data_IF_803541174853
#
_entry.id   IF_803541174853
#
_cell.length_a   1.000
_cell.length_b   1.000
_cell.length_c   1.000
_cell.angle_alpha   90.00
_cell.angle_beta   90.00
_cell.angle_gamma   90.00
#
_symmetry.space_group_name_H-M   'P 1'
#
loop_
_entity.id
_entity.type
_entity.pdbx_description
1 polymer ?
#
# COMPACT_ATOMS: atom_id res chain seq x y z
N UNK A 1 20.32 1.26 14.64
CA UNK A 1 19.80 0.09 14.38
C UNK A 1 18.94 0.14 13.47
N UNK A 2 18.62 -0.98 12.38
CA UNK A 2 18.25 -0.72 11.42
C UNK A 2 16.95 -2.53 11.24
N UNK A 3 15.78 -2.57 10.62
CA UNK A 3 15.29 -3.56 10.78
C UNK A 3 15.05 -4.11 9.34
N UNK A 4 14.82 -5.36 8.73
CA UNK A 4 14.95 -5.34 7.28
C UNK A 4 13.42 -5.41 7.18
N UNK A 5 13.29 -4.62 5.87
CA UNK A 5 11.92 -4.69 5.19
C UNK A 5 11.79 -5.57 4.00
N UNK A 6 11.31 -6.28 4.03
CA UNK A 6 10.50 -7.60 2.72
C UNK A 6 9.35 -7.31 2.22
N UNK A 7 9.05 -6.43 1.06
CA UNK A 7 7.67 -6.43 0.19
C UNK A 7 7.63 -7.33 -1.11
N UNK A 8 6.64 -8.28 -0.52
CA UNK A 8 6.50 -9.78 -1.41
C UNK A 8 5.32 -9.78 -2.05
N UNK A 9 5.73 -9.90 -3.68
CA UNK A 9 4.00 -9.95 -4.50
C UNK A 9 4.37 -11.27 -4.83
N UNK A 10 3.22 -11.88 -5.17
CA UNK A 10 2.51 -13.64 -5.66
C UNK A 10 3.93 -13.71 -7.02
N UNK A 11 4.11 -12.72 -7.57
CA UNK A 11 5.24 -13.01 -9.48
C UNK A 11 6.06 -12.49 -8.82
N UNK A 12 6.46 -11.83 -7.96
CA UNK A 12 8.47 -10.90 -6.98
C UNK A 12 8.31 -10.45 -5.88
N UNK A 13 9.84 -10.22 -5.51
CA UNK A 13 9.75 -9.33 -4.54
C UNK A 13 10.05 -7.94 -5.38
N UNK A 14 9.18 -7.27 -5.26
CA UNK A 14 9.32 -6.00 -5.00
C UNK A 14 10.39 -4.69 -4.11
N UNK A 15 10.31 -5.04 -3.22
CA UNK A 15 11.04 -4.18 -2.30
C UNK A 15 11.77 -5.51 -1.63
N UNK A 16 13.27 -5.17 -1.02
CA UNK A 16 14.47 -6.00 -0.17
C UNK A 16 15.35 -4.94 0.39
N UNK A 17 15.15 -4.28 1.29
CA UNK A 17 16.35 -3.35 1.88
C UNK A 17 16.20 -3.36 3.17
N UNK A 18 17.16 -2.56 3.85
CA UNK A 18 17.03 -1.88 5.15
C UNK A 18 16.60 -0.72 5.31
N UNK A 19 15.63 -0.61 6.59
CA UNK A 19 15.03 0.44 6.77
C UNK A 19 15.40 1.19 8.69
N UNK A 20 15.02 2.10 8.72
CA UNK A 20 15.56 2.45 10.03
C UNK A 20 13.90 2.70 10.67
N UNK A 21 13.11 3.24 9.73
CA UNK A 21 11.57 3.01 10.30
C UNK A 21 10.62 2.85 9.14
N UNK A 22 9.12 2.19 9.44
CA UNK A 22 8.46 1.53 8.59
C UNK A 22 7.32 2.00 8.68
N UNK A 23 6.23 2.41 7.85
CA UNK A 23 4.91 3.07 8.61
C UNK A 23 4.33 2.49 7.17
N UNK A 24 3.38 1.35 7.82
CA UNK A 24 2.60 0.43 6.70
C UNK A 24 0.89 1.50 7.35
N UNK A 25 0.02 1.11 6.04
CA UNK A 25 -1.74 1.20 6.32
C UNK A 25 -1.97 0.17 6.92
N UNK A 26 -2.68 0.09 7.73
CA UNK A 26 -3.16 -1.44 8.59
C UNK A 26 -4.73 -0.49 8.36
N UNK A 27 -5.71 -2.04 8.20
CA UNK A 27 -7.21 -1.84 8.57
C UNK A 27 -7.34 -0.74 9.73
N UNK A 28 -6.64 -0.72 10.93
CA UNK A 28 -7.49 0.26 11.88
C UNK A 28 -6.59 1.66 11.72
N UNK A 29 -5.71 1.98 11.33
CA UNK A 29 -5.42 2.89 10.85
C UNK A 29 -3.47 3.18 10.30
N UNK A 30 -2.97 4.13 10.54
CA UNK A 30 -1.47 3.97 10.64
C UNK A 30 -0.76 3.19 11.37
N UNK A 31 0.35 2.79 11.25
CA UNK A 31 1.35 1.46 12.17
C UNK A 31 2.44 2.03 11.81
N UNK A 32 3.15 2.89 12.59
CA UNK A 32 4.86 3.11 12.75
C UNK A 32 5.30 1.94 13.73
N UNK A 33 6.45 1.08 12.68
CA UNK A 33 7.37 0.08 13.34
C UNK A 33 9.21 0.85 13.03
N UNK A 34 9.56 0.30 14.22
CA UNK A 34 10.80 0.62 14.74
C UNK A 34 11.48 -0.20 15.11
N UNK A 35 13.02 -0.30 14.84
CA UNK A 35 13.40 -1.64 15.78
C UNK A 35 13.28 -1.89 16.77
N UNK A 36 13.57 -2.99 17.46
CA UNK A 36 13.25 -3.57 18.89
C UNK A 36 11.53 -3.65 18.73
N UNK A 37 10.81 -3.49 18.04
CA UNK A 37 9.13 -4.18 18.14
C UNK A 37 9.08 -5.78 18.33
N UNK A 38 7.78 -5.55 19.10
CA UNK A 38 7.18 -6.90 19.69
C UNK A 38 6.73 -7.57 17.79
N UNK A 39 6.71 -8.69 18.01
CA UNK A 39 6.29 -9.01 17.16
C UNK A 39 4.97 -9.36 16.67
N UNK A 40 4.59 -9.10 15.52
CA UNK A 40 2.88 -8.23 15.20
C UNK A 40 2.33 -9.05 13.82
N UNK A 41 1.50 -9.58 13.61
CA UNK A 41 0.71 -9.78 12.63
C UNK A 41 -0.54 -8.96 12.06
N UNK A 42 -0.44 -7.92 11.30
CA UNK A 42 -1.19 -7.03 10.77
C UNK A 42 -2.27 -7.17 9.34
N UNK A 43 -3.51 -6.92 9.16
CA UNK A 43 -3.95 -6.79 7.97
C UNK A 43 -3.82 -5.59 7.20
N UNK A 44 -3.27 -5.26 6.19
CA UNK A 44 -2.74 -3.82 5.51
C UNK A 44 -3.78 -3.59 4.28
N UNK A 45 -4.65 -2.42 4.53
CA UNK A 45 -5.85 -2.03 3.52
C UNK A 45 -4.95 -1.39 2.24
N UNK A 46 -5.93 -1.07 0.97
CA UNK A 46 -5.26 -0.61 -0.06
C UNK A 46 -4.78 0.84 0.57
N UNK A 47 -3.54 1.15 0.24
CA UNK A 47 -2.73 2.70 0.77
C UNK A 47 -1.00 2.89 0.23
N UNK A 48 -0.36 3.51 1.00
CA UNK A 48 1.10 3.70 0.78
C UNK A 48 1.92 3.57 2.20
N UNK A 49 2.54 2.34 1.72
CA UNK A 49 3.71 2.01 3.01
C UNK A 49 4.71 3.48 2.46
N UNK A 50 5.37 3.92 3.99
CA UNK A 50 6.32 5.13 3.84
C UNK A 50 7.69 4.02 4.42
N UNK A 51 8.76 4.14 4.12
CA UNK A 51 10.12 2.83 4.30
C UNK A 51 11.07 4.62 4.43
N UNK A 52 11.52 4.48 5.35
CA UNK A 52 12.97 5.47 5.91
C UNK A 52 14.03 4.81 6.10
N UNK A 53 15.32 5.24 5.01
CA UNK A 53 16.32 4.76 4.94
C UNK A 53 17.05 5.88 5.48
N UNK A 54 18.57 5.30 5.32
CA UNK A 54 19.71 6.63 5.47
C UNK A 54 19.25 7.66 4.77
N UNK A 55 19.25 6.83 3.40
CA UNK A 55 19.16 7.90 2.37
C UNK A 55 17.70 8.84 2.06
N UNK A 56 16.59 8.67 3.28
CA UNK A 56 15.68 9.39 3.11
C UNK A 56 13.92 8.59 3.07
N UNK A 57 12.96 9.18 2.72
CA UNK A 57 11.97 8.79 2.07
C UNK A 57 11.46 8.20 1.16
N UNK A 58 10.81 6.78 1.36
CA UNK A 58 10.38 6.07 -0.32
C UNK A 58 9.18 5.79 0.18
N UNK A 59 8.33 5.88 -0.59
CA UNK A 59 6.99 5.32 -0.73
C UNK A 59 6.50 4.39 -1.44
N UNK A 60 5.83 3.40 -1.57
CA UNK A 60 5.49 2.23 -2.18
C UNK A 60 4.18 1.72 -1.74
N UNK A 61 3.27 2.43 -3.13
CA UNK A 61 2.11 1.91 -3.08
C UNK A 61 1.38 0.12 -3.01
N UNK A 62 0.91 -0.31 -2.02
CA UNK A 62 0.40 -1.33 -1.60
C UNK A 62 -0.91 -1.20 -1.98
N UNK A 63 -1.27 -2.89 -2.45
CA UNK A 63 -2.83 -3.16 -3.06
C UNK A 63 -3.60 -4.39 -1.84
N UNK A 64 -3.54 -3.71 -0.71
CA UNK A 64 -3.82 -4.56 0.28
C UNK A 64 -3.07 -6.33 0.16
N UNK A 65 -3.03 -6.28 1.70
CA UNK A 65 -2.64 -7.70 2.19
C UNK A 65 -1.90 -7.76 3.55
N UNK A 66 -1.02 -8.61 4.13
CA UNK A 66 -0.55 -8.67 5.34
C UNK A 66 0.61 -8.31 5.80
N UNK A 67 1.00 -7.57 7.22
CA UNK A 67 2.32 -7.47 7.80
C UNK A 67 2.88 -7.97 8.74
N UNK A 68 3.62 -8.61 8.54
CA UNK A 68 4.49 -9.77 10.12
C UNK A 68 5.44 -8.84 10.01
N UNK A 69 5.68 -8.44 11.21
CA UNK A 69 7.04 -8.27 12.69
C UNK A 69 7.36 -9.47 13.17
N UNK A 70 8.74 -9.71 12.45
CA UNK A 70 9.57 -10.63 13.68
C UNK A 70 10.61 -10.63 13.76
N UNK A 71 11.19 -10.05 14.90
CA UNK A 71 12.92 -9.87 15.46
C UNK A 71 13.39 -9.20 14.45
N UNK A 72 12.96 -8.07 14.37
CA UNK A 72 13.57 -6.75 13.38
C UNK A 72 13.55 -7.07 11.98
N UNK A 73 12.38 -7.96 11.83
CA UNK A 73 12.10 -8.39 9.96
C UNK A 73 10.44 -7.83 10.05
N UNK A 74 10.43 -7.15 8.91
CA UNK A 74 9.02 -6.83 8.53
C UNK A 74 8.73 -7.31 6.98
N UNK A 75 8.05 -8.25 7.34
CA UNK A 75 7.65 -8.91 5.62
C UNK A 75 6.57 -9.13 5.51
N UNK A 76 5.81 -8.16 4.35
CA UNK A 76 4.85 -7.20 3.83
C UNK A 76 4.43 -8.29 2.74
N UNK A 77 3.43 -8.97 2.94
CA UNK A 77 2.61 -9.90 1.58
C UNK A 77 1.64 -9.33 1.10
N UNK A 78 1.76 -9.09 -0.28
CA UNK A 78 0.69 -8.43 -1.00
C UNK A 78 0.20 -8.69 -2.08
N UNK A 79 -1.14 -8.35 -2.59
CA UNK A 79 -1.34 -8.92 -4.22
C UNK A 79 -0.75 -8.54 -5.10
N UNK A 80 -0.20 -7.02 -5.03
CA UNK A 80 0.52 -6.26 -5.60
C UNK A 80 0.83 -4.83 -5.16
N UNK A 81 2.08 -4.66 -5.60
CA UNK A 81 3.01 -3.11 -4.98
C UNK A 81 3.63 -2.45 -5.77
N UNK A 82 4.00 -1.24 -5.86
CA UNK A 82 4.12 -0.16 -6.91
C UNK A 82 5.23 0.53 -5.55
N UNK A 83 6.62 0.69 -6.92
CA UNK A 83 7.53 1.63 -6.14
C UNK A 83 7.04 3.40 -6.66
N UNK A 84 6.47 3.87 -5.85
CA UNK A 84 6.25 5.26 -6.31
C UNK A 84 6.59 6.21 -7.23
N UNK A 85 8.43 6.01 -6.82
CA UNK A 85 8.83 6.54 -7.84
C UNK A 85 8.80 5.97 -9.91
N UNK A 86 8.25 5.04 -9.77
CA UNK A 86 7.53 4.01 -10.88
C UNK A 86 6.10 4.75 -11.63
N UNK A 87 5.27 5.52 -10.65
CA UNK A 87 3.76 5.66 -10.83
C UNK A 87 4.28 7.21 -11.37
N UNK A 88 3.75 6.88 -12.97
CA UNK A 88 3.72 8.10 -13.52
C UNK A 88 2.09 9.20 -13.00
N UNK A 89 1.92 10.50 -12.12
CA UNK A 89 1.14 10.92 -11.48
C UNK A 89 0.16 11.32 -12.48
N UNK A 90 0.45 11.53 -13.54
CA UNK A 90 -0.64 12.05 -14.20
C UNK A 90 -1.54 10.92 -14.81
N UNK A 91 -0.89 9.83 -14.78
CA UNK A 91 -1.58 8.36 -15.30
C UNK A 91 -2.82 8.05 -13.95
N UNK A 92 -1.67 8.23 -12.94
CA UNK A 92 -2.81 7.87 -11.45
C UNK A 92 -3.84 8.81 -11.62
N UNK A 93 -4.03 9.84 -11.77
CA UNK A 93 -5.13 10.89 -11.67
C UNK A 93 -5.71 10.96 -12.27
N UNK A 94 -5.84 10.32 -13.81
CA UNK A 94 -6.86 10.37 -14.82
C UNK A 94 -7.33 8.87 -14.38
N UNK A 95 -6.37 8.13 -14.42
CA UNK A 95 -7.52 6.57 -13.45
C UNK A 95 -8.22 6.88 -12.32
N UNK A 96 -7.84 7.71 -11.42
CA UNK A 96 -8.79 7.96 -10.40
C UNK A 96 -10.05 9.14 -10.49
N UNK A 97 -9.62 9.56 -11.53
CA UNK A 97 -11.08 10.59 -12.44
C UNK A 97 -12.27 10.08 -12.75
N UNK A 98 -11.56 8.59 -13.82
CA UNK A 98 -12.54 7.32 -14.42
C UNK A 98 -12.92 6.72 -13.23
N UNK A 99 -12.28 5.78 -12.29
CA UNK A 99 -12.59 5.27 -11.07
C UNK A 99 -13.76 5.83 -10.34
N UNK A 100 -13.87 7.06 -10.07
CA UNK A 100 -14.81 8.29 -9.31
C UNK A 100 -15.82 8.01 -10.49
N UNK A 101 -15.77 8.69 -11.69
CA UNK A 101 -17.21 8.45 -12.42
C UNK A 101 -17.96 7.40 -12.46
N UNK A 102 -16.87 5.83 -12.66
CA UNK A 102 -17.33 4.74 -12.43
C UNK A 102 -18.20 4.50 -11.43
N UNK A 103 -18.02 5.22 -10.25
CA UNK A 103 -18.37 5.04 -9.06
C UNK A 103 -19.64 5.95 -8.85
N UNK A 104 -19.66 6.98 -9.19
CA UNK A 104 -20.83 7.92 -9.14
C UNK A 104 -22.02 7.78 -10.36
N UNK A 105 -21.61 6.99 -11.29
CA UNK A 105 -22.82 6.12 -12.14
C UNK A 105 -23.60 4.97 -11.33
N UNK A 106 -23.01 4.54 -10.72
CA UNK A 106 -23.60 3.36 -9.39
C UNK A 106 -24.05 4.08 -8.59
N UNK A 107 -24.05 5.16 -7.63
CA UNK A 107 -24.71 5.79 -6.90
C UNK A 107 -26.11 5.64 -7.10
N UNK A 108 -26.55 5.44 -6.16
CA UNK A 108 -28.06 4.99 -6.32
C UNK A 108 -28.50 3.55 -6.67
N UNK A 109 -28.01 2.51 -7.31
CA UNK A 109 -28.11 1.29 -7.79
C UNK A 109 -27.87 0.52 -6.19
N UNK A 110 -28.96 -0.54 -6.46
CA UNK A 110 -28.78 -1.66 -5.45
C UNK A 110 -27.36 -2.41 -5.09
N UNK A 111 -26.73 -3.09 -3.61
CA UNK A 111 -25.85 -3.58 -3.69
C UNK A 111 -25.69 -5.11 -4.98
N UNK A 112 -24.46 -4.62 -5.88
CA UNK A 112 -24.32 -5.13 -6.52
C UNK A 112 -23.03 -5.72 -7.18
N UNK A 113 -22.47 -6.50 -7.51
CA UNK A 113 -20.92 -7.36 -7.41
C UNK A 113 -20.01 -6.37 -8.42
N UNK A 114 -21.06 -5.51 -9.30
CA UNK A 114 -20.10 -4.38 -10.40
C UNK A 114 -19.70 -3.40 -8.96
N UNK A 115 -20.81 -2.71 -8.19
CA UNK A 115 -20.41 -1.34 -7.22
C UNK A 115 -19.40 -2.37 -6.49
N UNK A 116 -19.47 -3.26 -5.68
CA UNK A 116 -18.21 -3.73 -5.59
C UNK A 116 -16.68 -3.40 -5.56
N UNK A 117 -17.15 -3.93 -6.87
CA UNK A 117 -15.35 -3.94 -8.27
C UNK A 117 -15.35 -2.21 -8.68
N UNK A 118 -16.49 -1.82 -8.62
CA UNK A 118 -16.10 -0.06 -8.84
C UNK A 118 -15.52 0.71 -7.58
N UNK A 119 -15.61 0.24 -6.51
CA UNK A 119 -15.43 0.82 -5.50
C UNK A 119 -13.61 0.41 -4.67
N UNK A 120 -13.94 -0.88 -5.00
CA UNK A 120 -12.45 -1.90 -5.14
C UNK A 120 -11.06 -1.20 -6.19
N UNK A 121 -11.50 -0.72 -7.04
CA UNK A 121 -10.75 0.40 -8.29
C UNK A 121 -10.43 1.59 -8.06
N UNK A 122 -11.50 2.17 -7.02
CA UNK A 122 -11.69 3.69 -6.75
C UNK A 122 -10.72 3.83 -5.64
N UNK A 123 -10.62 2.52 -4.76
CA UNK A 123 -9.47 2.50 -3.34
C UNK A 123 -8.20 2.11 -3.89
N UNK A 124 -8.02 1.00 -5.55
CA UNK A 124 -7.04 0.94 -5.71
C UNK A 124 -6.19 2.28 -6.51
N UNK A 125 -7.16 3.28 -7.05
CA UNK A 125 -6.43 4.34 -8.04
C UNK A 125 -6.72 5.60 -7.19
N UNK A 126 -6.66 5.82 -5.67
CA UNK A 126 -6.63 6.70 -4.72
C UNK A 126 -5.43 6.08 -3.88
N UNK A 127 -4.85 5.37 -3.94
CA UNK A 127 -3.54 4.38 -3.33
C UNK A 127 -2.25 4.90 -4.27
N UNK A 128 -2.21 4.66 -5.85
CA UNK A 128 -1.42 4.99 -6.53
C UNK A 128 -0.87 6.43 -6.59
N UNK A 129 -2.26 7.44 -6.58
CA UNK A 129 -2.20 8.56 -6.82
C UNK A 129 -1.14 9.33 -5.37
N UNK A 130 -1.52 8.44 -4.11
CA UNK A 130 -1.22 9.37 -2.99
C UNK A 130 0.96 8.85 -2.90
N UNK A 131 0.71 7.41 -3.73
CA UNK A 131 2.09 6.94 -3.67
C UNK A 131 3.30 7.74 -4.51
N UNK A 132 2.36 8.09 -5.27
CA UNK A 132 3.47 8.96 -6.55
C UNK A 132 3.18 10.72 -6.32
N UNK A 133 2.71 11.16 -4.98
CA UNK A 133 3.38 12.29 -4.45
C UNK A 133 4.09 12.39 -3.47
#
# INVERSE_FOLDING_TARGET
MSLTLRVLAPDQNVFDGRADEVILPSTTGQLGILPGHVSLLAALDVGVLRVRDTNGWQSIALMGGFAEVEADEVTVLVNSAELGSSINASEAEADLEQARAAVTRMEGQSPSPEKVKAQQTLDRARARVQAAK
#
